data_IF_220491388800
#
_entry.id   IF_220491388800
#
_cell.length_a   1.000
_cell.length_b   1.000
_cell.length_c   1.000
_cell.angle_alpha   90.00
_cell.angle_beta   90.00
_cell.angle_gamma   90.00
#
_symmetry.space_group_name_H-M   'P 1'
#
loop_
_entity.id
_entity.type
_entity.pdbx_description
1 polymer ?
#
# COMPACT_ATOMS: atom_id res chain seq x y z
N UNK A 1 -0.90 1.83 11.62
CA UNK A 1 -2.07 1.93 11.39
C UNK A 1 -3.34 1.43 12.61
N UNK A 2 -4.64 2.01 12.35
CA UNK A 2 -5.65 1.58 13.28
C UNK A 2 -6.73 1.23 12.88
N UNK A 3 -7.18 0.12 12.77
CA UNK A 3 -8.51 -0.94 12.30
C UNK A 3 -10.04 0.02 13.50
N UNK A 4 -10.71 0.15 12.80
CA UNK A 4 -12.33 0.05 12.89
C UNK A 4 -13.01 -1.16 12.88
N UNK A 5 -13.30 -2.14 13.36
CA UNK A 5 -13.62 -3.23 12.68
C UNK A 5 -12.89 -4.07 11.36
N UNK A 6 -13.76 -3.71 9.85
CA UNK A 6 -12.30 -4.52 9.00
C UNK A 6 -12.46 -2.79 8.29
N UNK A 7 -12.43 -1.98 8.63
CA UNK A 7 -12.50 -0.43 8.15
C UNK A 7 -10.99 0.11 8.65
N UNK A 8 -10.49 0.47 7.62
CA UNK A 8 -9.25 0.71 7.99
C UNK A 8 -9.54 2.35 8.58
N UNK A 9 -9.24 3.11 9.98
CA UNK A 9 -9.85 3.98 10.65
C UNK A 9 -8.53 4.95 10.40
N UNK A 10 -7.16 4.68 10.39
CA UNK A 10 -5.94 5.86 10.19
C UNK A 10 -4.83 4.54 9.80
N UNK A 11 -3.79 5.56 9.11
CA UNK A 11 -2.77 4.63 8.61
C UNK A 11 -1.14 6.21 8.72
N UNK A 12 -1.29 6.51 9.98
CA UNK A 12 0.18 7.33 10.34
C UNK A 12 1.56 6.31 9.84
N UNK A 13 2.27 7.51 9.37
CA UNK A 13 3.68 7.15 9.25
C UNK A 13 4.45 8.34 9.94
N UNK A 14 6.13 7.70 9.98
CA UNK A 14 7.25 8.65 10.11
C UNK A 14 8.61 8.32 9.43
N UNK A 15 9.39 8.76 8.90
CA UNK A 15 9.99 8.43 7.75
C UNK A 15 10.72 8.85 6.99
N UNK A 16 12.00 9.15 6.54
CA UNK A 16 13.14 10.03 5.91
C UNK A 16 13.37 8.90 4.78
N UNK A 17 13.89 9.19 3.63
CA UNK A 17 13.93 8.37 2.48
C UNK A 17 14.35 9.20 1.17
N UNK A 18 14.46 8.79 0.01
CA UNK A 18 14.57 9.43 -1.46
C UNK A 18 12.83 10.17 -1.75
N UNK A 19 12.84 11.05 -2.55
CA UNK A 19 11.15 11.59 -2.69
C UNK A 19 10.51 10.33 -3.39
N UNK A 20 10.47 9.52 -4.02
CA UNK A 20 9.29 8.02 -4.34
C UNK A 20 9.35 7.44 -3.08
N UNK A 21 10.23 7.27 -1.79
CA UNK A 21 9.29 6.41 -0.81
C UNK A 21 8.60 7.34 -0.04
N UNK A 22 8.83 8.64 -0.14
CA UNK A 22 7.94 9.64 0.35
C UNK A 22 6.99 9.59 -0.15
N UNK A 23 6.67 9.96 -1.29
CA UNK A 23 5.44 10.09 -2.30
C UNK A 23 4.93 8.86 -2.10
N UNK A 24 5.03 8.00 -2.12
CA UNK A 24 4.68 6.02 -1.93
C UNK A 24 4.24 5.77 -0.41
N UNK A 25 4.36 6.91 0.39
CA UNK A 25 4.19 6.73 1.69
C UNK A 25 2.79 7.76 1.71
N UNK A 26 2.89 8.84 1.15
CA UNK A 26 2.16 10.02 1.17
C UNK A 26 0.58 9.24 0.09
N UNK A 27 0.75 8.33 -0.66
CA UNK A 27 -0.16 7.93 -1.79
C UNK A 27 -0.56 6.67 -1.15
N UNK A 28 -0.08 5.85 -0.36
CA UNK A 28 -0.58 5.23 0.97
C UNK A 28 -1.64 5.37 1.43
N UNK A 29 -1.31 6.54 2.52
CA UNK A 29 -1.98 6.92 3.17
C UNK A 29 -3.01 7.32 2.43
N UNK A 30 -3.05 8.48 1.44
CA UNK A 30 -4.79 8.85 0.81
C UNK A 30 -5.51 7.75 0.76
N UNK A 31 -5.37 6.52 0.09
CA UNK A 31 -5.45 5.76 -0.95
C UNK A 31 -6.17 4.69 -0.34
N UNK A 32 -5.28 4.57 1.17
CA UNK A 32 -6.26 3.47 2.07
C UNK A 32 -6.59 3.78 3.64
N UNK A 33 -6.81 5.00 3.50
CA UNK A 33 -7.68 5.48 5.19
C UNK A 33 -9.29 5.39 4.87
N UNK A 34 -9.97 5.15 5.43
CA UNK A 34 -11.39 4.71 5.48
C UNK A 34 -12.20 3.70 4.37
N UNK A 35 -10.81 3.23 3.64
CA UNK A 35 -11.37 1.90 3.18
C UNK A 35 -11.53 0.42 4.12
N UNK A 36 -12.17 -0.51 3.02
CA UNK A 36 -12.14 -1.71 3.73
C UNK A 36 -10.92 -2.34 3.85
N UNK A 37 -10.58 -3.42 4.72
CA UNK A 37 -9.34 -3.76 4.74
C UNK A 37 -9.04 -4.80 3.35
N UNK A 38 -10.66 -5.46 2.78
CA UNK A 38 -10.31 -6.33 1.67
C UNK A 38 -9.95 -5.43 0.40
N UNK A 39 -10.48 -4.29 0.15
CA UNK A 39 -10.40 -3.49 -0.57
C UNK A 39 -8.88 -3.02 -0.57
N UNK A 40 -8.39 -2.37 0.86
CA UNK A 40 -7.03 -1.80 0.95
C UNK A 40 -6.17 -3.27 0.63
N UNK A 41 -6.27 -4.41 0.51
CA UNK A 41 -5.44 -5.93 0.27
C UNK A 41 -5.06 -5.62 -1.18
N UNK A 42 -6.26 -5.51 -2.24
CA UNK A 42 -6.85 -5.86 -3.52
C UNK A 42 -5.69 -4.37 -4.16
N UNK A 43 -5.92 -3.15 -3.60
CA UNK A 43 -5.02 -2.21 -3.73
C UNK A 43 -3.34 -2.73 -4.17
N UNK A 44 -3.06 -3.22 -2.68
CA UNK A 44 -1.57 -3.56 -1.97
C UNK A 44 -1.06 -4.08 -3.27
N UNK A 45 -2.28 -5.68 -3.71
CA UNK A 45 -1.65 -6.90 -4.17
C UNK A 45 -1.46 -6.05 -5.54
N UNK A 46 -2.22 -4.89 -6.18
CA UNK A 46 -2.26 -4.60 -7.57
C UNK A 46 -1.06 -3.78 -7.68
N UNK A 47 -0.74 -2.83 -6.97
CA UNK A 47 0.35 -2.13 -6.71
C UNK A 47 1.90 -3.06 -6.51
N UNK A 48 1.84 -4.06 -6.29
CA UNK A 48 2.98 -4.97 -6.14
C UNK A 48 3.05 -5.73 -7.20
N UNK A 49 2.60 -6.20 -8.15
CA UNK A 49 2.28 -6.52 -9.70
C UNK A 49 2.84 -5.64 -10.18
N UNK A 50 1.85 -4.50 -10.09
CA UNK A 50 2.75 -3.33 -11.45
C UNK A 50 4.16 -2.73 -11.04
N UNK A 51 4.55 -3.35 -9.65
CA UNK A 51 6.17 -2.61 -9.51
C UNK A 51 6.73 -4.23 -9.70
N UNK A 52 6.72 -5.28 -9.71
CA UNK A 52 7.11 -6.52 -10.50
C UNK A 52 7.44 -6.85 -11.34
N UNK A 53 6.10 -5.98 -12.46
CA UNK A 53 6.35 -6.43 -14.02
C UNK A 53 7.60 -5.95 -14.76
N UNK A 54 8.45 -5.14 -13.80
CA UNK A 54 9.61 -4.93 -14.60
C UNK A 54 9.38 -4.29 -16.00
N UNK A 55 8.42 -2.97 -15.89
CA UNK A 55 7.71 -2.32 -17.08
C UNK A 55 7.75 -3.08 -18.04
N UNK A 56 6.93 -4.35 -17.98
CA UNK A 56 6.39 -5.16 -19.05
C UNK A 56 4.87 -5.28 -19.30
N UNK A 57 4.51 -4.73 -17.90
CA UNK A 57 2.47 -4.44 -17.78
C UNK A 57 2.50 -3.06 -17.94
N UNK A 58 1.88 -2.65 -18.58
CA UNK A 58 1.36 -1.23 -19.34
C UNK A 58 -0.04 -1.57 -18.10
N UNK A 59 -0.15 -0.50 -17.41
CA UNK A 59 -1.45 -0.22 -16.66
C UNK A 59 -2.85 -0.19 -17.60
N UNK A 60 -3.59 -0.93 -17.61
CA UNK A 60 -5.01 -0.87 -18.03
C UNK A 60 -6.33 -0.34 -17.28
N UNK A 61 -7.81 -0.01 -18.20
CA UNK A 61 -8.07 1.00 -17.17
C UNK A 61 -8.70 0.37 -15.48
N UNK A 62 -8.70 -1.05 -15.75
CA UNK A 62 -8.89 -1.39 -15.11
C UNK A 62 -7.79 -1.66 -13.68
N UNK A 63 -6.94 -1.40 -13.52
CA UNK A 63 -5.61 -1.48 -13.09
C UNK A 63 -5.74 0.02 -12.47
N UNK A 64 -5.66 0.78 -13.36
CA UNK A 64 -6.03 2.38 -13.18
C UNK A 64 -7.30 2.63 -12.29
N UNK A 65 -8.32 2.17 -11.97
CA UNK A 65 -9.49 2.06 -11.53
C UNK A 65 -9.12 1.33 -9.96
N UNK A 66 -8.11 0.55 -9.46
CA UNK A 66 -7.89 -0.01 -8.34
C UNK A 66 -6.81 0.74 -7.87
N UNK A 67 -5.88 1.22 -8.56
CA UNK A 67 -4.83 1.97 -7.97
C UNK A 67 -4.49 3.75 -7.84
N UNK A 68 -5.96 4.56 -8.76
CA UNK A 68 -5.82 5.23 -8.50
C UNK A 68 -4.73 6.51 -8.73
N UNK A 69 -4.71 7.17 -7.76
CA UNK A 69 -2.93 8.28 -7.81
C UNK A 69 -1.87 7.26 -7.54
N UNK A 70 -2.31 6.12 -7.04
CA UNK A 70 -0.60 5.29 -7.34
C UNK A 70 -0.41 4.53 -8.40
N UNK A 71 -1.00 4.76 -9.57
CA UNK A 71 -1.04 4.04 -10.87
C UNK A 71 0.20 5.43 -11.37
N UNK A 72 0.72 6.71 -10.70
CA UNK A 72 1.51 7.31 -11.17
C UNK A 72 2.81 7.04 -10.65
N UNK A 73 3.12 5.65 -10.11
CA UNK A 73 4.21 5.08 -10.27
C UNK A 73 4.57 3.98 -11.07
N UNK A 74 3.74 3.97 -11.68
CA UNK A 74 3.99 2.52 -13.34
C UNK A 74 5.21 3.07 -13.76
N UNK A 75 6.14 3.77 -14.25
CA UNK A 75 7.41 4.16 -14.70
C UNK A 75 8.33 3.52 -13.86
N UNK A 76 7.89 3.77 -12.33
CA UNK A 76 9.08 2.88 -11.59
C UNK A 76 9.11 1.91 -11.68
N UNK A 77 8.16 1.06 -11.76
CA UNK A 77 8.54 -0.49 -12.19
C UNK A 77 9.81 -0.35 -13.40
N UNK A 78 9.82 0.17 -14.13
CA UNK A 78 11.01 0.41 -15.42
C UNK A 78 12.56 -0.01 -14.64
N UNK A 79 12.79 0.88 -13.28
CA UNK A 79 13.79 1.07 -12.53
C UNK A 79 13.83 0.28 -11.44
N UNK A 80 14.60 -1.09 -12.07
CA UNK A 80 14.43 -2.11 -10.66
C UNK A 80 15.17 -1.32 -9.13
N UNK A 81 15.89 -0.59 -9.74
CA UNK A 81 17.01 0.30 -8.03
C UNK A 81 16.03 1.16 -7.28
N UNK A 82 15.05 1.24 -7.93
CA UNK A 82 13.63 2.67 -7.11
C UNK A 82 12.76 1.52 -6.95
N UNK A 83 12.08 0.17 -7.73
CA UNK A 83 11.07 -0.53 -6.94
C UNK A 83 11.33 -0.55 -5.34
N UNK A 84 12.21 -1.05 -5.18
CA UNK A 84 12.45 -0.82 -3.18
C UNK A 84 12.01 0.53 -2.37
N UNK A 85 11.87 1.64 -3.08
CA UNK A 85 11.69 2.86 -2.64
C UNK A 85 9.87 2.31 -2.35
N UNK A 86 9.51 2.23 -4.05
CA UNK A 86 8.18 2.72 -4.18
C UNK A 86 7.37 1.43 -3.61
N UNK A 87 7.68 0.77 -3.20
CA UNK A 87 7.47 -0.71 -2.28
C UNK A 87 7.36 -0.83 -0.42
N UNK A 88 8.23 0.38 -0.03
CA UNK A 88 8.85 0.35 1.37
C UNK A 88 7.66 0.32 2.27
N UNK A 89 7.09 1.50 2.15
CA UNK A 89 5.63 2.27 2.60
C UNK A 89 5.01 0.74 2.68
N UNK A 90 4.27 0.33 1.62
CA UNK A 90 3.31 -0.91 1.12
C UNK A 90 3.67 -2.17 1.58
N UNK A 91 4.63 -2.36 1.94
CA UNK A 91 5.00 -3.87 2.62
C UNK A 91 5.09 -3.34 4.05
N UNK A 92 5.88 -1.99 4.99
CA UNK A 92 5.55 -2.09 6.22
C UNK A 92 3.84 -2.13 6.57
N UNK A 93 3.07 -1.54 5.31
CA UNK A 93 1.44 -1.68 5.81
C UNK A 93 0.90 -3.04 5.69
N UNK A 94 1.27 -3.44 4.69
CA UNK A 94 0.70 -5.07 4.94
C UNK A 94 1.60 -5.58 6.46
N UNK A 95 2.84 -5.30 6.97
CA UNK A 95 3.38 -6.57 7.88
C UNK A 95 2.44 -5.46 9.11
N UNK A 96 2.27 -4.31 8.88
CA UNK A 96 1.33 -3.65 10.06
C UNK A 96 0.08 -4.47 10.24
N UNK A 97 -0.76 -4.27 9.33
CA UNK A 97 -1.48 -4.80 9.38
C UNK A 97 -1.86 -6.39 9.57
N UNK A 98 -0.77 -7.31 9.73
CA UNK A 98 -0.94 -8.49 9.64
C UNK A 98 -0.93 -8.43 11.54
N UNK A 99 -0.14 -7.85 12.14
CA UNK A 99 -0.12 -7.95 13.80
C UNK A 99 -1.06 -6.73 14.16
N UNK A 100 -2.01 -5.90 13.53
CA UNK A 100 -3.35 -5.72 14.02
C UNK A 100 -4.19 -6.53 13.74
N UNK A 101 -4.36 -7.40 13.11
CA UNK A 101 -5.30 -8.36 13.04
C UNK A 101 -5.31 -9.69 14.58
N UNK A 102 -3.75 -9.63 14.65
CA UNK A 102 -3.18 -10.54 15.63
C UNK A 102 -3.69 -9.73 17.07
N UNK A 103 -3.32 -8.75 17.45
CA UNK A 103 -4.00 -7.80 18.52
C UNK A 103 -5.39 -8.20 18.82
N UNK A 104 -6.33 -8.13 17.60
CA UNK A 104 -7.13 -8.35 17.66
C UNK A 104 -8.02 -9.56 17.85
N UNK A 105 -7.10 -10.39 17.62
CA UNK A 105 -7.92 -11.58 17.86
C UNK A 105 -7.31 -12.09 19.28
N UNK A 106 -6.29 -11.48 20.04
CA UNK A 106 -5.48 -11.36 21.71
C UNK A 106 -6.95 -10.81 22.50
N UNK A 107 -7.07 -9.44 22.06
CA UNK A 107 -8.12 -8.69 23.21
C UNK A 107 -9.66 -8.90 23.46
N UNK A 108 -9.85 -10.14 22.53
CA UNK A 108 -11.23 -10.25 23.07
C UNK A 108 -11.80 -11.17 24.67
N UNK A 109 -11.02 -11.22 25.52
CA UNK A 109 -11.15 -12.15 27.11
C UNK A 109 -10.81 -11.15 27.73
N UNK A 110 -11.60 -10.05 28.02
CA UNK A 110 -11.90 -9.32 29.21
C UNK A 110 -13.14 -8.73 29.49
#
# INVERSE_FOLDING_TARGET
>A
MRLDGDTIEDVSYEGQGCSISQASASVLNELLVGKELAEARRIQETFLELMQSKGKAEPDDAMEEVLEDAIAFAGVSKYPARVKCALLSWMAWKDATAQALGETAGGKTA
#
